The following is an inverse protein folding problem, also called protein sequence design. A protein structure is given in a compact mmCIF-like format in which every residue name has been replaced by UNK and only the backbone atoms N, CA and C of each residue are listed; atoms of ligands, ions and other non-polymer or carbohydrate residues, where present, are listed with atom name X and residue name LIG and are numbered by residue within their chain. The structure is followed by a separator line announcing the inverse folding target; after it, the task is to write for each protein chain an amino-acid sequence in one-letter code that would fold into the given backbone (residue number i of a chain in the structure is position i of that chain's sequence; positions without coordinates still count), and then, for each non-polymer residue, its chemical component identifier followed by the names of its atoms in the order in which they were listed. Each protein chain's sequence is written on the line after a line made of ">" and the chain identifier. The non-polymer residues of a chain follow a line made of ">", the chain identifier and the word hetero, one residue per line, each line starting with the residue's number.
data_IF_791387843707
#
_entry.id   IF_791387843707
#
_cell.length_a   1.000
_cell.length_b   1.000
_cell.length_c   1.000
_cell.angle_alpha   90.00
_cell.angle_beta   90.00
_cell.angle_gamma   90.00
#
_symmetry.space_group_name_H-M   'P 1'
#
loop_
_entity.id
_entity.type
_entity.pdbx_description
1 polymer ?
#
# COMPACT_ATOMS: atom_id res chain seq x y z
N UNK A 1 -9.90 -24.20 13.92
CA UNK A 1 -9.71 -22.97 13.37
C UNK A 1 -9.90 -23.74 11.81
N UNK A 2 -10.36 -22.96 10.91
CA UNK A 2 -10.60 -23.49 9.80
C UNK A 2 -9.37 -24.13 8.69
N UNK A 3 -9.36 -25.16 7.74
CA UNK A 3 -8.21 -25.06 7.59
C UNK A 3 -8.04 -24.34 5.86
N UNK A 4 -6.88 -23.42 5.78
CA UNK A 4 -7.16 -22.29 4.87
C UNK A 4 -6.07 -22.81 3.52
N UNK A 5 -6.58 -22.68 2.48
CA UNK A 5 -5.78 -22.89 1.65
C UNK A 5 -5.61 -21.64 0.24
N UNK A 6 -4.48 -21.59 -0.44
CA UNK A 6 -4.33 -20.22 -1.77
C UNK A 6 -5.29 -21.20 -3.08
N UNK A 7 -6.14 -20.47 -3.35
CA UNK A 7 -7.02 -20.90 -4.62
C UNK A 7 -6.61 -20.35 -5.78
N UNK A 8 -5.93 -19.46 -5.84
CA UNK A 8 -5.20 -18.79 -7.00
C UNK A 8 -4.26 -17.66 -6.82
N UNK A 9 -3.48 -17.14 -7.88
CA UNK A 9 -2.33 -16.05 -7.35
C UNK A 9 -2.10 -15.87 -8.80
N UNK A 10 -1.32 -14.13 -8.95
CA UNK A 10 -1.44 -13.62 -9.44
C UNK A 10 -0.49 -12.29 -9.56
N UNK A 11 0.74 -12.16 -10.24
CA UNK A 11 1.86 -11.45 -10.11
C UNK A 11 2.05 -10.26 -11.32
N UNK A 12 2.11 -9.06 -11.27
CA UNK A 12 2.51 -8.07 -12.78
C UNK A 12 3.97 -7.96 -12.87
N UNK A 13 4.20 -7.94 -14.34
CA UNK A 13 5.67 -7.46 -14.55
C UNK A 13 6.55 -6.99 -13.91
N UNK A 14 7.56 -6.95 -12.92
CA UNK A 14 8.15 -6.04 -12.07
C UNK A 14 8.76 -5.17 -13.30
N UNK A 15 8.86 -4.13 -13.62
CA UNK A 15 9.19 -2.94 -13.98
C UNK A 15 10.12 -2.45 -13.28
N UNK A 16 11.21 -1.29 -13.91
CA UNK A 16 11.86 -0.51 -12.77
C UNK A 16 10.98 0.71 -12.89
N UNK A 17 10.41 0.70 -13.52
CA UNK A 17 9.78 2.63 -14.23
C UNK A 17 8.17 2.11 -14.65
N UNK A 18 7.25 2.56 -14.42
CA UNK A 18 5.86 2.08 -15.22
C UNK A 18 5.32 3.73 -15.78
N UNK A 19 5.38 3.86 -17.43
CA UNK A 19 4.63 4.71 -18.01
C UNK A 19 3.18 4.48 -18.22
N UNK A 20 2.84 3.46 -18.71
CA UNK A 20 1.33 3.14 -18.84
C UNK A 20 0.93 2.26 -18.21
N UNK A 21 0.89 2.61 -17.13
CA UNK A 21 0.08 1.92 -15.85
C UNK A 21 0.03 3.10 -14.74
N UNK A 22 -0.13 3.33 -14.20
CA UNK A 22 -0.66 4.02 -12.87
C UNK A 22 -1.07 3.22 -11.66
N UNK A 23 -0.67 3.42 -10.21
CA UNK A 23 -0.53 2.73 -8.98
C UNK A 23 -2.63 2.08 -9.34
N UNK A 24 -3.25 2.60 -9.54
CA UNK A 24 -4.87 1.90 -9.45
C UNK A 24 -4.81 1.03 -10.86
N UNK A 25 -3.93 1.26 -12.20
CA UNK A 25 -3.98 0.32 -13.41
C UNK A 25 -3.32 -1.08 -12.69
N UNK A 26 -2.29 -0.90 -12.09
CA UNK A 26 -1.82 -1.76 -11.78
C UNK A 26 -2.59 -3.34 -10.77
N UNK A 27 -2.95 -2.51 -9.63
CA UNK A 27 -4.05 -2.54 -8.96
C UNK A 27 -5.39 -3.96 -9.53
N UNK A 28 -5.75 -2.81 -10.34
CA UNK A 28 -7.11 -3.75 -11.62
C UNK A 28 -6.18 -4.71 -11.94
N UNK A 29 -5.09 -5.21 -12.77
CA UNK A 29 -4.27 -5.58 -13.50
C UNK A 29 -4.16 -6.73 -12.46
N UNK A 30 -3.56 -6.58 -11.91
CA UNK A 30 -2.95 -7.85 -10.84
C UNK A 30 -4.39 -8.70 -10.07
N UNK A 31 -5.41 -7.99 -9.82
CA UNK A 31 -6.72 -8.34 -9.21
C UNK A 31 -7.56 -9.12 -10.21
N UNK A 32 -7.72 -8.62 -11.62
CA UNK A 32 -8.25 -9.32 -12.95
C UNK A 32 -7.60 -10.59 -13.05
N UNK A 33 -5.68 -10.40 -12.93
CA UNK A 33 -5.61 -11.94 -13.74
C UNK A 33 -5.67 -13.10 -12.33
N UNK A 34 -5.85 -12.31 -10.92
CA UNK A 34 -5.61 -13.45 -10.16
C UNK A 34 -7.23 -14.02 -10.27
N UNK A 35 -8.13 -13.22 -10.40
CA UNK A 35 -9.62 -13.55 -10.52
C UNK A 35 -9.89 -14.81 -12.08
N UNK A 36 -8.83 -14.24 -12.61
CA UNK A 36 -8.76 -15.07 -13.71
C UNK A 36 -8.34 -16.39 -13.24
N UNK A 37 -7.49 -16.28 -12.82
CA UNK A 37 -6.62 -17.65 -12.32
C UNK A 37 -7.32 -18.82 -11.31
N UNK A 38 -8.34 -18.01 -10.70
CA UNK A 38 -9.38 -18.80 -9.91
C UNK A 38 -10.54 -19.05 -10.59
N UNK A 39 -11.11 -18.22 -11.24
CA UNK A 39 -12.36 -18.87 -11.88
C UNK A 39 -13.35 -18.23 -11.29
N UNK A 40 -13.51 -17.09 -10.06
CA UNK A 40 -14.56 -16.65 -9.27
C UNK A 40 -14.61 -15.38 -9.87
N UNK A 41 -15.75 -14.49 -9.67
CA UNK A 41 -16.36 -13.49 -9.41
C UNK A 41 -15.76 -12.38 -8.72
N UNK A 42 -15.40 -11.76 -8.38
CA UNK A 42 -15.10 -10.43 -7.97
C UNK A 42 -16.35 -9.99 -6.60
N UNK A 43 -17.27 -10.87 -6.87
CA UNK A 43 -18.80 -10.84 -6.08
C UNK A 43 -18.53 -11.76 -4.90
N UNK A 44 -17.55 -12.73 -5.60
CA UNK A 44 -17.64 -13.93 -4.36
C UNK A 44 -16.38 -13.66 -3.44
N UNK A 45 -15.62 -12.39 -3.44
CA UNK A 45 -14.68 -12.39 -2.58
C UNK A 45 -15.43 -11.82 -1.24
N UNK A 46 -15.24 -11.88 0.08
CA UNK A 46 -16.20 -11.34 0.99
C UNK A 46 -15.25 -10.10 1.73
N UNK A 47 -13.91 -10.27 1.62
CA UNK A 47 -12.91 -9.25 2.00
C UNK A 47 -11.65 -8.91 1.51
N UNK A 48 -10.79 -7.61 1.57
CA UNK A 48 -9.61 -7.54 0.88
C UNK A 48 -8.60 -7.64 2.20
N UNK A 49 -7.78 -7.84 1.95
CA UNK A 49 -6.23 -7.27 2.51
C UNK A 49 -5.41 -6.57 1.93
N UNK A 50 -4.91 -5.31 1.75
CA UNK A 50 -4.13 -4.63 0.73
C UNK A 50 -2.48 -4.58 2.17
N UNK A 51 -1.65 -5.19 1.61
CA UNK A 51 -0.08 -5.16 1.84
C UNK A 51 0.36 -4.06 0.74
N UNK A 52 0.50 -2.73 1.35
CA UNK A 52 1.48 -1.30 0.93
C UNK A 52 2.12 -0.74 1.78
N UNK A 53 3.65 -1.28 1.47
CA UNK A 53 4.59 -0.53 2.17
C UNK A 53 4.17 0.64 3.15
N UNK A 54 4.35 1.92 2.02
CA UNK A 54 4.04 3.15 3.03
C UNK A 54 3.53 3.94 2.42
N UNK A 55 2.73 4.93 2.71
CA UNK A 55 1.73 5.82 1.98
C UNK A 55 2.59 7.29 0.94
N UNK A 56 4.02 6.81 1.27
CA UNK A 56 4.58 8.01 0.82
C UNK A 56 5.04 7.69 -0.77
N UNK A 57 4.91 6.38 -1.33
CA UNK A 57 5.33 6.45 -2.08
C UNK A 57 3.88 6.18 -3.19
N UNK A 58 2.80 6.63 -2.91
CA UNK A 58 1.60 7.23 -3.79
C UNK A 58 1.35 8.34 -3.22
N UNK A 59 2.08 9.21 -2.34
CA UNK A 59 1.74 10.62 -2.32
C UNK A 59 0.46 10.55 -1.75
N UNK A 60 -0.07 9.93 -0.82
CA UNK A 60 -1.74 9.66 -0.15
C UNK A 60 -1.58 8.70 0.75
N UNK A 61 -1.87 9.70 2.15
CA UNK A 61 -1.97 9.46 3.43
C UNK A 61 -2.86 7.85 3.91
N UNK A 62 -3.84 7.30 2.96
CA UNK A 62 -4.43 6.46 2.95
C UNK A 62 -4.66 5.52 1.45
N UNK A 63 -3.63 5.57 0.74
CA UNK A 63 -3.33 4.91 -0.06
C UNK A 63 -4.18 3.68 -1.11
N UNK A 64 -4.86 2.93 0.28
CA UNK A 64 -6.09 2.06 0.05
C UNK A 64 -7.03 2.43 -0.23
N UNK A 65 -7.86 3.41 -0.11
CA UNK A 65 -8.82 3.77 0.16
C UNK A 65 -9.21 3.96 -1.33
N UNK A 66 -8.77 4.46 -2.35
CA UNK A 66 -9.57 4.81 -3.41
C UNK A 66 -9.46 3.34 -4.18
N UNK A 67 -8.22 2.02 -4.10
CA UNK A 67 -8.21 1.02 -4.70
C UNK A 67 -9.95 0.09 -4.91
N UNK A 68 -10.17 0.33 -3.30
CA UNK A 68 -11.23 -0.30 -3.16
C UNK A 68 -12.63 -0.67 -4.04
N UNK A 69 -12.88 0.48 -4.16
CA UNK A 69 -13.80 0.87 -5.59
C UNK A 69 -13.31 0.38 -6.95
N UNK A 70 -12.25 0.44 -7.09
CA UNK A 70 -11.47 0.49 -8.33
C UNK A 70 -11.31 -0.73 -8.75
N UNK A 71 -10.95 -1.69 -7.53
CA UNK A 71 -10.67 -3.28 -7.89
C UNK A 71 -11.68 -3.88 -8.05
N UNK A 72 -13.18 -3.78 -7.46
CA UNK A 72 -14.81 -3.93 -7.14
C UNK A 72 -15.11 -4.27 -6.13
N UNK A 73 -14.15 -3.99 -5.13
CA UNK A 73 -14.43 -4.32 -3.46
C UNK A 73 -15.12 -3.47 -2.93
N UNK A 74 -15.80 -3.05 -3.66
CA UNK A 74 -17.32 -1.84 -2.84
C UNK A 74 -17.74 -2.29 -1.79
N UNK A 75 -18.32 -1.87 -1.45
CA UNK A 75 -18.90 -2.04 0.50
C UNK A 75 -18.77 -3.54 1.09
N UNK A 76 -16.92 -3.88 0.67
CA UNK A 76 -16.81 -5.07 1.14
C UNK A 76 -15.87 -4.65 2.44
N UNK A 77 -15.72 -5.20 3.38
CA UNK A 77 -14.58 -4.83 4.53
C UNK A 77 -13.30 -4.84 3.76
N UNK A 78 -12.60 -3.85 4.12
CA UNK A 78 -10.89 -3.71 3.80
C UNK A 78 -9.88 -3.51 4.77
N UNK A 79 -8.84 -4.11 4.92
CA UNK A 79 -7.64 -3.50 6.07
C UNK A 79 -6.27 -3.46 5.45
N UNK A 80 -5.47 -2.03 5.39
CA UNK A 80 -3.89 -2.10 5.29
C UNK A 80 -3.10 -2.51 6.42
N UNK A 81 -1.86 -3.50 5.54
CA UNK A 81 -1.30 -4.38 6.70
C UNK A 81 0.52 -3.21 5.99
N UNK A 82 0.97 -3.05 6.84
CA UNK A 82 2.43 -2.37 6.55
C UNK A 82 3.27 -2.88 7.67
N UNK A 83 4.25 -3.88 6.81
CA UNK A 83 5.48 -4.52 8.04
C UNK A 83 7.05 -4.20 7.39
N UNK A 84 7.23 -2.94 6.67
CA UNK A 84 8.27 -2.71 6.08
C UNK A 84 8.34 -3.80 5.21
N UNK A 85 9.73 -4.28 4.26
CA UNK A 85 10.11 -5.56 3.55
C UNK A 85 9.20 -6.39 3.54
N UNK A 86 8.51 -7.10 4.57
CA UNK A 86 7.69 -8.10 4.92
C UNK A 86 6.10 -8.24 4.97
N UNK A 87 5.87 -6.84 4.40
CA UNK A 87 4.74 -6.61 4.25
C UNK A 87 3.59 -7.53 3.42
N UNK A 88 4.10 -7.94 2.58
CA UNK A 88 3.06 -9.25 2.00
C UNK A 88 3.13 -10.33 2.35
N UNK A 89 3.98 -10.50 3.37
CA UNK A 89 3.82 -11.88 4.06
C UNK A 89 3.00 -11.47 5.40
N UNK A 90 2.78 -10.18 5.67
CA UNK A 90 2.30 -9.52 7.10
C UNK A 90 0.38 -9.71 6.56
N UNK A 91 0.74 -9.41 5.40
CA UNK A 91 -0.58 -9.29 5.04
C UNK A 91 -1.49 -10.57 4.66
N UNK A 92 -0.54 -11.30 3.77
CA UNK A 92 -0.87 -13.28 3.99
C UNK A 92 -1.05 -13.75 5.06
N UNK A 93 -0.98 -12.98 6.17
CA UNK A 93 -1.02 -13.49 7.58
C UNK A 93 -2.22 -13.30 8.18
N UNK A 94 -2.57 -11.94 8.21
CA UNK A 94 -3.48 -11.32 7.93
C UNK A 94 -4.62 -12.32 7.43
N UNK A 95 -5.07 -12.40 5.97
CA UNK A 95 -5.46 -12.93 5.58
C UNK A 95 -6.39 -14.45 6.36
N UNK A 96 -4.72 -15.44 6.16
CA UNK A 96 -4.98 -16.22 6.71
C UNK A 96 -5.81 -16.35 8.14
N UNK A 97 -5.68 -15.19 9.18
CA UNK A 97 -6.33 -14.89 10.34
C UNK A 97 -7.92 -14.98 10.59
N UNK A 98 -8.21 -13.96 9.21
CA UNK A 98 -9.51 -13.83 8.69
C UNK A 98 -10.22 -15.22 8.33
N UNK A 99 -9.22 -16.19 7.66
CA UNK A 99 -10.06 -17.22 7.17
C UNK A 99 -10.14 -18.53 8.12
N UNK A 100 -9.14 -18.41 8.87
CA UNK A 100 -8.86 -19.66 10.21
C UNK A 100 -9.94 -19.37 10.91
N UNK A 101 -10.43 -18.10 11.36
CA UNK A 101 -11.35 -17.93 12.17
C UNK A 101 -12.62 -18.13 11.66
N UNK A 102 -13.17 -18.30 10.52
CA UNK A 102 -13.93 -18.20 9.80
C UNK A 102 -14.96 -16.89 9.69
N UNK A 103 -14.44 -15.74 9.77
CA UNK A 103 -14.94 -14.51 9.76
C UNK A 103 -15.03 -14.33 8.37
N UNK A 104 -14.14 -14.50 7.36
CA UNK A 104 -14.69 -14.51 5.66
C UNK A 104 -14.31 -15.79 5.11
N UNK A 105 -14.95 -16.16 4.05
CA UNK A 105 -14.97 -17.42 3.65
C UNK A 105 -13.78 -17.55 2.21
N UNK A 106 -13.97 -15.80 1.57
CA UNK A 106 -12.87 -15.95 0.52
C UNK A 106 -12.40 -14.28 0.76
N UNK A 107 -10.93 -14.17 0.87
CA UNK A 107 -10.41 -13.50 1.33
C UNK A 107 -9.06 -12.32 0.01
N UNK A 108 -8.96 -11.57 -0.45
CA UNK A 108 -8.18 -11.24 -1.82
C UNK A 108 -7.22 -10.76 -1.11
N UNK A 109 -6.08 -11.03 -1.29
CA UNK A 109 -4.60 -10.30 -0.96
C UNK A 109 -4.23 -9.86 -1.94
N UNK A 110 -3.77 -7.94 -1.96
CA UNK A 110 -3.05 -7.61 -2.96
C UNK A 110 -2.41 -6.77 -2.19
N UNK A 111 -1.31 -7.38 -2.91
CA UNK A 111 -0.15 -6.05 -2.54
C UNK A 111 0.26 -5.20 -3.84
N UNK A 112 0.30 -3.58 -3.65
CA UNK A 112 0.58 -2.85 -4.70
C UNK A 112 1.83 -1.92 -4.42
N UNK A 113 2.59 -1.41 -4.91
CA UNK A 113 3.64 -0.32 -4.57
C UNK A 113 3.84 -0.10 -6.58
N UNK A 114 4.05 1.54 -6.17
CA UNK A 114 4.44 2.22 -7.16
C UNK A 114 5.55 2.75 -6.80
N UNK A 115 6.90 3.04 -6.67
CA UNK A 115 7.70 3.41 -5.27
C UNK A 115 8.07 4.56 -6.45
N UNK A 116 7.99 4.76 -7.96
CA UNK A 116 8.53 5.98 -8.57
C UNK A 116 7.37 6.59 -8.62
N UNK A 117 6.03 6.70 -8.18
CA UNK A 117 5.47 7.95 -7.92
C UNK A 117 5.51 9.12 -6.90
N UNK A 118 6.34 8.78 -5.64
CA UNK A 118 7.43 10.04 -5.38
C UNK A 118 8.42 10.59 -6.07
N UNK A 119 8.62 11.84 -5.96
CA UNK A 119 9.20 12.62 -6.93
C UNK A 119 9.88 13.67 -5.97
N UNK A 120 11.24 13.99 -6.17
CA UNK A 120 12.00 14.84 -5.58
C UNK A 120 12.13 15.96 -6.30
N UNK A 121 11.58 17.30 -5.99
CA UNK A 121 11.84 18.53 -6.87
C UNK A 121 12.96 19.40 -7.02
N UNK A 122 13.81 18.78 -5.79
CA UNK A 122 15.31 19.37 -5.97
C UNK A 122 15.99 18.91 -7.18
N UNK A 123 16.26 17.76 -7.24
CA UNK A 123 17.00 16.64 -7.95
C UNK A 123 16.12 16.65 -9.71
N UNK A 124 14.78 16.72 -9.45
CA UNK A 124 14.21 16.48 -10.73
C UNK A 124 13.84 15.39 -11.27
N UNK A 125 14.23 14.04 -9.88
CA UNK A 125 14.26 12.37 -10.20
C UNK A 125 13.01 12.23 -9.70
N UNK A 126 12.95 10.73 -9.33
CA UNK A 126 12.14 9.95 -8.40
C UNK A 126 13.18 9.07 -6.66
N UNK A 127 14.32 8.62 -7.83
CA UNK A 127 15.03 8.09 -6.44
C UNK A 127 15.60 8.58 -5.83
N UNK A 128 15.97 9.78 -5.51
CA UNK A 128 15.76 10.09 -4.20
C UNK A 128 15.21 10.21 -2.81
N UNK A 129 13.72 10.50 -3.57
CA UNK A 129 12.84 10.57 -2.84
C UNK A 129 12.48 9.03 -2.21
N UNK A 130 12.22 8.29 -2.88
CA UNK A 130 12.58 6.50 -3.03
C UNK A 130 13.59 5.94 -2.39
N UNK A 131 14.72 6.44 -1.90
CA UNK A 131 15.88 6.28 -0.87
C UNK A 131 15.53 7.07 0.34
N UNK A 132 15.11 7.99 0.04
CA UNK A 132 14.64 9.05 1.79
C UNK A 132 13.51 8.05 2.51
N UNK A 133 12.65 7.93 1.82
CA UNK A 133 11.50 7.16 2.25
C UNK A 133 11.44 5.75 3.02
N UNK A 134 12.30 4.73 1.91
CA UNK A 134 12.59 3.79 2.55
C UNK A 134 13.69 3.80 4.08
N UNK A 135 14.63 5.47 3.80
CA UNK A 135 15.36 5.27 4.56
C UNK A 135 14.63 5.48 6.25
N UNK A 136 13.38 6.65 6.00
CA UNK A 136 12.55 6.81 7.29
C UNK A 136 11.84 5.61 7.68
N UNK A 137 11.76 4.06 7.12
CA UNK A 137 11.36 3.12 8.12
C UNK A 137 12.32 2.97 8.92
N UNK A 138 13.72 3.38 8.90
CA UNK A 138 14.42 2.60 9.87
C UNK A 138 14.36 3.70 11.13
N UNK A 139 14.97 3.38 11.99
CA UNK A 139 15.18 3.85 13.74
C UNK A 139 15.39 5.65 13.60
N UNK A 140 13.59 5.90 13.33
CA UNK A 140 13.84 8.05 13.24
C UNK A 140 15.19 8.42 13.97
N UNK A 141 15.29 7.90 15.66
CA UNK A 141 15.78 8.68 16.62
C UNK A 141 17.49 8.54 16.28
N UNK A 142 18.06 7.24 15.62
CA UNK A 142 19.47 6.70 16.27
C UNK A 142 19.78 6.62 14.64
N UNK A 143 19.34 6.18 13.48
CA UNK A 143 19.57 6.02 12.10
C UNK A 143 19.43 7.34 11.59
N UNK A 144 18.78 8.17 11.59
CA UNK A 144 18.11 9.00 10.71
C UNK A 144 19.34 10.14 9.96
N UNK A 145 19.67 10.60 11.22
CA UNK A 145 20.42 11.74 11.34
C UNK A 145 21.91 11.37 10.69
N UNK A 146 22.12 9.89 10.75
CA UNK A 146 23.23 8.88 10.39
C UNK A 146 23.64 9.00 8.78
N UNK A 147 22.77 9.05 8.38
CA UNK A 147 21.72 9.07 7.00
C UNK A 147 22.31 7.39 6.03
N UNK A 148 21.57 6.87 7.34
CA UNK A 148 21.68 5.90 7.28
C UNK A 148 20.25 5.03 6.19
N UNK A 149 21.01 4.27 5.42
CA UNK A 149 20.00 3.83 4.21
C UNK A 149 19.15 2.14 4.15
N UNK A 150 18.81 1.78 3.87
CA UNK A 150 17.86 0.24 4.09
C UNK A 150 19.67 -0.57 3.43
N UNK A 151 20.25 -0.02 2.50
CA UNK A 151 21.33 -0.88 1.66
C UNK A 151 22.46 -0.97 2.84
N UNK A 152 22.73 -0.07 3.37
CA UNK A 152 23.70 -0.30 4.80
C UNK A 152 23.33 -1.14 5.81
N UNK A 153 22.34 -1.25 5.82
CA UNK A 153 21.57 -2.67 6.86
C UNK A 153 22.35 -3.92 6.48
N UNK A 154 22.24 -4.41 5.14
CA UNK A 154 22.26 -5.59 4.10
C UNK A 154 24.05 -5.25 4.17
N UNK A 155 24.43 -4.30 4.28
CA UNK A 155 26.44 -3.97 3.93
C UNK A 155 26.63 -4.26 5.13
N UNK A 156 26.01 -3.87 6.59
CA UNK A 156 26.88 -4.22 7.55
C UNK A 156 26.79 -5.64 8.19
N UNK A 157 25.94 -5.98 7.57
CA UNK A 157 25.42 -8.08 7.76
C UNK A 157 26.29 -8.83 6.88
N UNK A 158 26.64 -8.26 5.48
CA UNK A 158 27.63 -9.02 4.69
C UNK A 158 29.11 -8.75 5.04
N UNK A 159 29.32 -7.67 5.56
CA UNK A 159 30.81 -7.38 6.18
C UNK A 159 30.98 -7.88 7.44
N UNK A 160 30.16 -7.93 8.83
CA UNK A 160 30.02 -8.82 9.38
C UNK A 160 30.08 -9.92 10.15
N UNK A 161 29.27 -10.95 9.01
CA UNK A 161 28.65 -12.30 9.07
C UNK A 161 30.16 -12.97 8.04
N UNK A 162 30.88 -11.97 7.25
CA UNK A 162 31.70 -12.94 6.29
C UNK A 162 32.72 -12.96 7.30
N UNK A 163 33.16 -11.90 7.97
CA UNK A 163 34.23 -12.02 8.78
C UNK A 163 34.35 -12.85 10.17
N UNK A 164 32.93 -12.79 10.67
CA UNK A 164 32.60 -13.38 11.73
C UNK A 164 32.43 -15.34 12.22
N UNK A 165 31.69 -15.51 11.07
CA UNK A 165 31.31 -16.99 11.10
C UNK A 165 32.01 -17.88 9.89
N UNK A 166 32.57 -16.81 8.85
CA UNK A 166 33.67 -17.81 8.02
C UNK A 166 34.97 -17.95 7.61
N UNK A 167 35.21 -16.65 8.97
CA UNK A 167 37.07 -16.19 8.52
C UNK A 167 37.45 -15.52 7.67
N UNK A 168 36.64 -15.39 6.64
CA UNK A 168 37.03 -14.50 5.48
C UNK A 168 37.11 -13.07 5.52
N UNK A 169 38.32 -12.50 5.31
CA UNK A 169 38.59 -10.94 5.41
C UNK A 169 37.44 -10.54 4.47
N UNK A 170 36.68 -9.02 4.41
CA UNK A 170 35.60 -8.58 3.39
C UNK A 170 36.83 -8.61 2.22
N UNK A 171 35.80 -8.78 1.46
CA UNK A 171 36.74 -8.43 -0.25
C UNK A 171 36.35 -7.28 -0.82
N UNK A 172 37.70 -6.87 -1.45
CA UNK A 172 37.48 -5.18 -1.33
C UNK A 172 36.32 -5.06 -2.35
N UNK A 173 35.55 -4.07 -2.20
CA UNK A 173 34.51 -4.21 -3.66
C UNK A 173 35.27 -3.74 -4.61
N UNK A 174 34.38 -4.81 -5.88
CA UNK A 174 35.25 -4.64 -7.02
C UNK A 174 34.90 -2.96 -7.78
N UNK A 175 35.40 -2.43 -8.45
CA UNK A 175 35.16 -0.83 -9.08
C UNK A 175 33.63 -1.09 -9.75
N UNK A 176 33.61 -2.00 -10.44
CA UNK A 176 31.82 -2.10 -10.64
C UNK A 176 30.59 -1.91 -9.84
N UNK A 177 31.11 -2.13 -9.13
CA UNK A 177 29.85 -2.07 -7.44
C UNK A 177 29.58 -0.44 -6.84
N UNK A 178 30.80 0.28 -7.29
CA UNK A 178 30.50 1.52 -6.91
C UNK A 178 30.36 2.60 -7.61
N UNK A 179 29.00 2.41 -8.10
CA UNK A 179 27.91 3.63 -8.90
C UNK A 179 27.55 4.61 -8.07
N UNK A 180 28.13 4.44 -6.23
CA UNK A 180 27.48 5.06 -5.49
C UNK A 180 28.24 6.92 -5.98
N UNK A 181 27.49 7.72 -5.91
CA UNK A 181 27.83 9.28 -6.08
C UNK A 181 28.13 8.90 -4.37
N UNK A 182 29.69 9.89 -4.12
CA UNK A 182 30.09 10.16 -2.97
C UNK A 182 29.40 11.73 -3.27
N UNK A 183 28.41 11.76 -2.00
CA UNK A 183 27.94 13.04 -1.52
C UNK A 183 29.06 13.32 -0.56
N UNK A 184 29.76 14.40 -0.47
CA UNK A 184 30.48 15.33 0.70
C UNK A 184 29.13 15.25 2.02
N UNK A 185 29.91 15.40 3.13
CA UNK A 185 29.18 15.17 4.35
C UNK A 185 28.53 16.59 4.29
N UNK A 186 27.17 16.60 4.39
CA UNK A 186 26.28 18.20 5.04
C UNK A 186 26.70 18.72 6.07
N UNK A 187 27.22 19.94 5.77
CA UNK A 187 27.97 20.63 6.86
C UNK A 187 27.18 20.58 7.96
N UNK A 188 27.86 20.18 9.42
CA UNK A 188 27.29 20.84 10.52
C UNK A 188 26.93 21.82 10.83
N UNK A 189 25.77 22.18 11.05
CA UNK A 189 25.00 23.16 11.68
C UNK A 189 24.38 24.54 11.45
N UNK A 190 23.09 24.29 10.95
CA UNK A 190 22.30 25.63 11.46
C UNK A 190 21.04 25.10 11.95
N UNK A 191 20.22 25.11 13.23
CA UNK A 191 19.06 24.79 13.57
C UNK A 191 17.70 25.40 12.41
N UNK A 192 17.36 24.66 12.30
CA UNK A 192 16.06 24.94 11.21
C UNK A 192 15.25 25.79 12.36
N UNK A 193 14.63 26.88 11.88
CA UNK A 193 13.64 27.43 12.29
C UNK A 193 12.53 27.05 12.46
N UNK A 194 11.85 26.24 13.64
CA UNK A 194 10.71 26.10 14.02
C UNK A 194 9.50 27.31 13.47
N UNK A 195 8.97 27.14 12.31
CA UNK A 195 8.33 28.25 11.50
C UNK A 195 7.25 28.69 12.43
N UNK A 196 7.67 29.40 13.39
CA UNK A 196 6.12 30.16 13.73
C UNK A 196 5.77 30.54 12.90
N UNK A 197 4.33 30.70 12.70
CA UNK A 197 3.32 31.37 11.63
C UNK A 197 2.83 32.28 12.58
N UNK A 198 3.97 33.39 12.55
CA UNK A 198 3.22 35.24 12.46
C UNK A 198 3.47 36.05 11.38
N UNK A 199 2.39 36.63 10.98
CA UNK A 199 2.23 38.08 10.25
C UNK A 199 2.72 38.21 8.94
N UNK A 200 1.61 38.51 8.14
CA UNK A 200 1.33 39.87 7.63
C UNK A 200 2.15 40.13 6.01
N UNK A 201 1.77 39.45 5.07
CA UNK A 201 1.81 40.16 3.42
C UNK A 201 1.13 39.24 2.65
N UNK A 202 0.23 39.86 2.19
CA UNK A 202 0.18 41.32 1.22
C UNK A 202 0.34 40.72 -0.46
N UNK A 203 -0.70 40.36 -0.89
CA UNK A 203 -0.37 40.38 -1.98
C UNK A 203 -2.01 40.40 -2.97
N UNK A 204 -1.40 41.00 -3.87
CA UNK A 204 -2.30 41.72 -5.19
C UNK A 204 -3.38 40.82 -5.84
N UNK A 205 -4.17 41.04 -6.80
CA UNK A 205 -5.15 40.46 -6.82
C UNK A 205 -4.92 40.67 -8.46
N UNK A 206 -4.44 39.62 -9.40
CA UNK A 206 -4.21 39.58 -10.83
C UNK A 206 -4.31 37.83 -11.30
N UNK A 207 -5.11 37.34 -11.38
CA UNK A 207 -5.88 37.88 -12.73
C UNK A 207 -5.67 36.44 -13.81
N UNK A 208 -6.03 35.54 -13.95
CA UNK A 208 -5.59 34.39 -14.63
C UNK A 208 -6.96 33.18 -14.55
N UNK A 209 -7.84 33.01 -14.84
CA UNK A 209 -8.88 31.80 -15.15
C UNK A 209 -8.85 30.72 -15.50
N UNK A 210 -7.58 29.99 -15.25
CA UNK A 210 -8.01 28.77 -15.89
C UNK A 210 -8.76 27.79 -15.52
N UNK A 211 -9.87 27.35 -16.56
CA UNK A 211 -11.20 26.88 -17.00
C UNK A 211 -11.06 25.07 -16.65
N UNK A 212 -11.57 24.92 -15.18
CA UNK A 212 -11.35 23.34 -15.38
C UNK A 212 -12.65 22.72 -16.17
N UNK A 213 -12.50 22.19 -17.41
CA UNK A 213 -13.59 21.42 -18.25
C UNK A 213 -13.62 20.14 -17.36
N UNK A 214 -15.35 20.36 -16.81
CA UNK A 214 -15.71 19.17 -16.20
C UNK A 214 -15.80 18.27 -17.48
N UNK A 215 -15.47 17.15 -17.45
CA UNK A 215 -15.98 15.91 -18.65
C UNK A 215 -17.23 15.36 -18.14
N UNK A 216 -18.76 15.21 -18.90
CA UNK A 216 -19.59 15.06 -18.49
C UNK A 216 -19.88 13.41 -18.10
N UNK A 217 -20.51 13.23 -17.49
CA UNK A 217 -20.67 11.82 -16.34
C UNK A 217 -21.82 11.50 -17.49
N UNK A 218 -21.52 10.26 -18.18
CA UNK A 218 -23.16 9.88 -18.86
C UNK A 218 -23.71 8.69 -18.33
N UNK A 219 -25.08 9.46 -17.93
CA UNK A 219 -26.05 8.88 -17.05
C UNK A 219 -26.13 7.48 -17.52
N UNK A 220 -25.77 5.92 -16.38
CA UNK A 220 -26.25 4.82 -16.95
C UNK A 220 -27.61 4.44 -16.92
N UNK A 221 -28.37 3.96 -17.80
CA UNK A 221 -29.89 4.18 -17.76
C UNK A 221 -30.24 2.67 -17.33
N UNK A 222 -31.72 3.20 -16.92
CA UNK A 222 -32.45 2.28 -15.92
C UNK A 222 -32.64 0.52 -16.22
N UNK A 223 -32.15 -0.25 -14.87
CA UNK A 223 -32.09 -1.61 -15.19
C UNK A 223 -33.11 -1.85 -13.79
N UNK A 224 -34.41 -2.30 -14.63
CA UNK A 224 -35.44 -2.81 -13.88
C UNK A 224 -35.09 -3.76 -12.72
N UNK A 225 -35.20 -3.81 -11.63
CA UNK A 225 -35.13 -5.03 -10.64
C UNK A 225 -36.22 -5.81 -10.76
N UNK A 226 -36.12 -7.08 -11.52
CA UNK A 226 -36.55 -8.11 -11.18
C UNK A 226 -36.79 -8.87 -9.92
N UNK A 227 -37.64 -8.38 -9.10
CA UNK A 227 -38.18 -9.59 -8.22
C UNK A 227 -38.28 -10.60 -8.22
N UNK A 228 -37.55 -11.85 -7.72
CA UNK A 228 -38.08 -12.95 -7.98
C UNK A 228 -37.10 -14.11 -6.38
N UNK A 229 -37.95 -14.30 -5.69
CA UNK A 229 -37.89 -15.74 -4.58
C UNK A 229 -37.00 -16.25 -4.65
N UNK A 230 -36.44 -17.06 -3.20
CA UNK A 230 -36.53 -17.16 -2.30
C UNK A 230 -35.75 -17.58 -1.10
N UNK A 231 -35.48 -17.20 0.22
CA UNK A 231 -35.08 -17.71 0.81
C UNK A 231 -35.78 -17.84 2.15
N UNK A 232 -35.25 -19.26 2.91
CA UNK A 232 -36.09 -20.06 3.59
C UNK A 232 -36.44 -19.21 4.88
N UNK A 233 -37.26 -19.29 5.52
CA UNK A 233 -37.84 -19.23 7.17
C UNK A 233 -36.93 -19.84 8.22
N UNK A 234 -36.16 -19.07 8.90
CA UNK A 234 -35.72 -19.43 10.19
C UNK A 234 -36.68 -19.46 10.75
N UNK A 235 -37.34 -20.38 11.73
CA UNK A 235 -38.53 -20.42 12.54
C UNK A 235 -37.71 -19.90 13.87
N UNK A 236 -37.67 -18.61 14.58
CA UNK A 236 -37.81 -18.00 15.70
C UNK A 236 -39.13 -18.90 16.61
N UNK A 237 -38.91 -19.83 17.49
CA UNK A 237 -40.11 -20.12 18.69
C UNK A 237 -39.19 -18.94 19.62
N UNK A 238 -39.91 -17.89 20.18
CA UNK A 238 -41.82 -18.37 20.40
C UNK A 238 -41.44 -17.44 21.75
N UNK A 239 -41.48 -16.36 22.35
CA UNK A 239 -42.28 -15.74 23.48
C UNK A 239 -43.07 -14.31 23.05
N UNK A 240 -44.59 -14.88 23.20
CA UNK A 240 -45.77 -13.59 23.08
C UNK A 240 -45.89 -13.27 24.52
N UNK A 241 -45.67 -11.77 24.71
CA UNK A 241 -46.43 -10.90 26.02
C UNK A 241 -47.79 -11.63 26.06
N UNK A 242 -48.11 -11.65 27.67
CA UNK A 242 -49.66 -11.87 27.96
C UNK A 242 -49.43 -12.32 29.57
N UNK A 243 -50.14 -11.19 29.95
CA UNK A 243 -50.93 -11.23 31.42
C UNK A 243 -50.68 -11.35 32.61
N UNK A 244 -50.24 -10.16 33.94
CA UNK A 244 -50.07 -10.83 34.57
C UNK A 244 -52.06 -10.42 35.42
N UNK A 245 -52.79 -11.26 35.76
CA UNK A 245 -53.76 -10.86 36.88
C UNK A 245 -53.36 -11.72 38.44
N UNK A 246 -53.23 -10.56 39.51
CA UNK A 246 -53.50 -10.98 40.75
C UNK A 246 -52.21 -11.43 41.59
#
# INVERSE_FOLDING_TARGET
>A
MNKVGIVGAAITPCKGHWIERTYYGLSQMAVRDCLRDTGIGVRDVDAVVFGIYNDLFQLSAIPEHPLQGIIGMANKPGIRVSNGGATGAYAMLCAYGWVASGLYDTVLVLGVERATDCFDFESMTETPEVIKTIGWSGDTFFERELGWTASDSYAGQLRGGRARLHGRPPRRPQARDLGAHQRDPLPAGEEQPLCAATGRGGHRRDGDELALRRLPVQAAGDVRLHRGRRRGHLRQRGEGPGDRPE
#
